data_IF_643031041407
#
_entry.id   IF_643031041407
#
_cell.length_a   1.000
_cell.length_b   1.000
_cell.length_c   1.000
_cell.angle_alpha   90.00
_cell.angle_beta   90.00
_cell.angle_gamma   90.00
#
_symmetry.space_group_name_H-M   'P 1'
#
loop_
_entity.id
_entity.type
_entity.pdbx_description
1 polymer ?
#
# COMPACT_ATOMS: atom_id res chain seq x y z
N UNK A 1 -21.77 28.39 3.69
CA UNK A 1 -20.39 28.57 3.91
C UNK A 1 -19.74 27.18 4.13
N UNK A 2 -18.33 27.61 3.33
CA UNK A 2 -17.90 26.26 3.21
C UNK A 2 -17.37 25.03 3.69
N UNK A 3 -18.42 24.31 2.20
CA UNK A 3 -17.86 22.94 1.77
C UNK A 3 -16.21 22.89 1.31
N UNK A 4 -15.52 22.69 2.60
CA UNK A 4 -14.27 22.13 2.09
C UNK A 4 -13.94 20.76 2.06
N UNK A 5 -14.75 20.36 1.14
CA UNK A 5 -15.01 18.86 0.37
C UNK A 5 -13.33 18.54 0.30
N UNK A 6 -12.27 18.29 1.30
CA UNK A 6 -10.70 18.13 0.96
C UNK A 6 -11.45 16.65 -0.04
N UNK A 7 -10.46 16.79 -1.03
CA UNK A 7 -10.72 14.88 -2.06
C UNK A 7 -10.23 13.60 -0.83
N UNK A 8 -11.35 13.45 -0.19
CA UNK A 8 -11.19 11.89 0.28
C UNK A 8 -11.10 10.82 -0.70
N UNK A 9 -9.49 11.04 -0.52
CA UNK A 9 -8.86 10.26 -1.40
C UNK A 9 -9.16 8.41 -1.07
N UNK A 10 -9.11 7.76 -2.75
CA UNK A 10 -10.61 6.68 -2.40
C UNK A 10 -9.45 5.61 -1.76
N UNK A 11 -9.89 5.50 -0.49
CA UNK A 11 -9.31 3.81 -0.01
C UNK A 11 -9.87 2.46 -0.22
N UNK A 12 -8.64 1.45 -0.81
CA UNK A 12 -9.70 0.39 -1.46
C UNK A 12 -8.48 -0.81 -0.11
N UNK A 13 -8.68 -1.78 0.01
CA UNK A 13 -7.87 -2.93 0.67
C UNK A 13 -7.52 -3.92 -0.37
N UNK A 14 -6.17 -4.15 -0.17
CA UNK A 14 -5.09 -4.95 -0.99
C UNK A 14 -5.28 -6.18 -0.90
N UNK A 15 -5.83 -6.73 -2.13
CA UNK A 15 -6.63 -8.48 -2.06
C UNK A 15 -5.64 -8.93 -1.59
N UNK A 16 -4.33 -8.98 -1.57
CA UNK A 16 -3.10 -9.94 -0.73
C UNK A 16 -2.75 -9.78 0.69
N UNK A 17 -2.74 -8.75 1.22
CA UNK A 17 -2.57 -8.11 2.71
C UNK A 17 -3.66 -7.96 3.15
N UNK A 18 -5.04 -7.37 2.52
CA UNK A 18 -6.32 -6.77 3.63
C UNK A 18 -5.93 -5.39 4.02
N UNK A 19 -4.62 -4.73 3.74
CA UNK A 19 -4.13 -3.54 3.62
C UNK A 19 -5.07 -2.41 3.23
N UNK A 20 -5.36 -1.27 3.93
CA UNK A 20 -5.86 -0.55 3.59
C UNK A 20 -4.94 0.84 2.80
N UNK A 21 -5.03 0.78 1.84
CA UNK A 21 -4.53 2.08 0.80
C UNK A 21 -5.02 3.14 -0.07
N UNK A 22 -4.38 4.08 -0.59
CA UNK A 22 -4.81 4.92 -1.27
C UNK A 22 -4.76 4.16 -3.22
N UNK A 23 -5.64 4.61 -3.39
CA UNK A 23 -6.20 3.71 -4.69
C UNK A 23 -4.74 4.63 -5.64
N UNK A 24 -5.01 5.95 -5.92
CA UNK A 24 -3.92 6.64 -6.59
C UNK A 24 -2.48 6.43 -6.02
N UNK A 25 -2.35 5.92 -5.02
CA UNK A 25 -0.67 5.30 -5.07
C UNK A 25 -0.41 4.13 -5.57
N UNK A 26 -1.12 3.40 -5.98
CA UNK A 26 -0.79 1.99 -6.93
C UNK A 26 -1.06 1.98 -8.34
N UNK A 27 -0.23 1.29 -8.91
CA UNK A 27 0.12 0.86 -10.38
C UNK A 27 -1.22 0.37 -10.73
N UNK A 28 -1.77 -0.68 -9.65
CA UNK A 28 -2.67 -1.69 -9.52
C UNK A 28 -3.93 -1.32 -8.70
N UNK A 29 -5.39 -1.62 -8.96
CA UNK A 29 -6.16 -1.86 -8.70
C UNK A 29 -7.09 -1.84 -7.50
N UNK A 30 -6.09 -3.07 -7.18
CA UNK A 30 -6.38 -4.17 -6.24
C UNK A 30 -5.36 -5.00 -5.64
N UNK A 31 -4.31 -3.81 -4.98
CA UNK A 31 -2.75 -4.04 -4.47
C UNK A 31 -2.65 -2.85 -4.19
N UNK A 32 -2.35 -3.17 -3.33
CA UNK A 32 -1.46 -1.82 -2.12
C UNK A 32 0.33 -1.50 -3.32
N UNK A 33 0.99 -0.38 -3.11
CA UNK A 33 2.07 -0.11 -3.82
C UNK A 33 3.33 -1.48 -3.65
N UNK A 34 3.45 -1.84 -2.47
CA UNK A 34 4.54 -2.45 -1.30
C UNK A 34 4.17 -4.35 -1.83
N UNK A 35 2.65 -4.48 -2.48
CA UNK A 35 2.71 -5.92 -2.52
C UNK A 35 2.60 -5.84 -4.62
N UNK A 36 2.45 -4.84 -5.40
CA UNK A 36 2.83 -4.52 -6.15
C UNK A 36 3.77 -4.18 -6.81
N UNK A 37 4.70 -3.89 -6.11
CA UNK A 37 6.34 -3.67 -6.19
C UNK A 37 7.14 -5.63 -5.99
N UNK A 38 6.34 -5.86 -4.70
CA UNK A 38 7.25 -7.20 -4.42
C UNK A 38 6.72 -8.69 -5.23
N UNK A 39 5.43 -8.38 -6.37
CA UNK A 39 5.32 -9.64 -6.67
C UNK A 39 5.38 -8.65 -8.21
N UNK A 40 5.68 -7.56 -9.09
CA UNK A 40 5.26 -7.33 -10.29
C UNK A 40 6.57 -6.16 -10.51
N UNK A 41 7.18 -5.98 -9.65
CA UNK A 41 8.47 -5.16 -9.32
C UNK A 41 8.05 -3.65 -10.11
N UNK A 42 7.08 -3.00 -10.03
CA UNK A 42 6.27 -1.73 -9.83
C UNK A 42 7.13 -1.19 -8.66
N UNK A 43 7.29 0.50 -8.80
CA UNK A 43 8.24 0.91 -8.09
C UNK A 43 6.88 1.33 -6.97
N UNK A 44 7.89 1.34 -5.96
CA UNK A 44 7.30 1.35 -4.33
C UNK A 44 7.25 2.77 -3.86
N UNK A 45 6.16 2.32 -2.71
CA UNK A 45 6.09 3.85 -1.91
C UNK A 45 7.41 4.34 -0.98
N UNK A 46 7.60 5.32 -0.91
CA UNK A 46 9.11 5.79 0.02
C UNK A 46 8.21 5.88 1.53
N UNK A 47 7.81 4.52 2.23
CA UNK A 47 7.07 4.53 3.10
C UNK A 47 7.40 5.43 4.43
N UNK A 48 6.53 6.37 4.84
CA UNK A 48 6.78 7.20 6.10
C UNK A 48 5.76 7.19 7.25
N UNK A 49 5.78 6.10 8.09
CA UNK A 49 4.91 5.64 8.62
C UNK A 49 4.58 6.44 10.13
N UNK A 50 3.26 7.89 10.06
CA UNK A 50 2.96 7.76 11.48
C UNK A 50 2.14 7.35 12.09
N UNK A 51 1.77 7.25 12.96
CA UNK A 51 1.07 6.83 13.70
C UNK A 51 -0.16 5.33 12.95
N UNK A 52 1.33 4.41 13.20
CA UNK A 52 1.46 3.38 12.50
C UNK A 52 0.51 2.95 11.00
N UNK A 53 0.22 3.99 10.00
CA UNK A 53 0.12 4.21 8.55
C UNK A 53 0.93 5.07 7.40
N UNK A 54 1.37 4.62 6.91
CA UNK A 54 1.53 5.66 5.58
C UNK A 54 0.82 6.62 5.69
N UNK A 55 2.07 7.59 5.73
CA UNK A 55 0.78 9.42 5.55
C UNK A 55 0.69 9.51 4.18
N UNK A 56 1.72 8.67 2.85
CA UNK A 56 1.39 8.36 1.70
C UNK A 56 0.95 7.84 0.75
N UNK A 57 0.83 6.69 1.09
CA UNK A 57 0.12 5.74 0.58
C UNK A 57 -1.08 4.61 1.47
N UNK A 58 -1.06 4.94 2.58
CA UNK A 58 -2.28 4.95 3.83
C UNK A 58 -2.09 3.20 4.44
N UNK A 59 -0.86 2.36 3.68
CA UNK A 59 -0.58 1.29 4.05
C UNK A 59 0.11 1.07 5.22
N UNK A 60 -0.67 -0.05 6.33
CA UNK A 60 -0.25 -0.12 7.79
C UNK A 60 1.02 -1.01 8.18
N UNK A 61 1.81 -1.46 7.41
CA UNK A 61 2.82 -2.32 6.85
C UNK A 61 2.53 -3.58 6.72
N UNK A 62 1.31 -4.18 6.65
CA UNK A 62 0.88 -5.51 7.17
C UNK A 62 0.77 -6.12 5.38
N UNK A 63 1.56 -7.23 5.91
CA UNK A 63 1.85 -8.31 4.13
C UNK A 63 1.27 -9.41 4.92
N UNK A 64 1.02 -10.34 3.51
CA UNK A 64 0.67 -11.37 3.71
C UNK A 64 2.00 -12.79 3.93
N UNK A 65 1.87 -13.53 4.53
CA UNK A 65 2.95 -14.69 4.35
C UNK A 65 3.29 -14.87 3.04
N UNK A 66 3.25 -14.62 1.81
CA UNK A 66 2.91 -15.28 0.64
C UNK A 66 4.35 -13.95 0.53
N UNK A 67 3.65 -12.87 0.29
CA UNK A 67 4.83 -11.69 0.21
C UNK A 67 5.89 -11.60 1.02
N UNK A 68 6.11 -11.83 2.37
CA UNK A 68 7.13 -12.49 3.63
C UNK A 68 7.65 -13.42 3.08
N UNK A 69 7.16 -14.46 2.46
CA UNK A 69 8.31 -15.49 1.65
C UNK A 69 8.83 -15.18 0.74
N UNK A 70 8.70 -14.65 -0.60
CA UNK A 70 9.35 -13.85 -1.40
C UNK A 70 10.30 -13.42 -1.15
N UNK A 71 9.94 -11.89 0.13
CA UNK A 71 10.94 -11.31 0.69
C UNK A 71 12.31 -12.05 1.06
N UNK A 72 11.54 -13.33 1.78
CA UNK A 72 12.82 -14.03 2.73
C UNK A 72 13.93 -14.93 1.22
N UNK A 73 13.19 -15.20 0.09
CA UNK A 73 13.93 -15.81 -0.51
C UNK A 73 15.17 -14.75 -1.42
N UNK A 74 14.31 -13.71 -1.79
CA UNK A 74 15.35 -12.98 -2.29
C UNK A 74 16.40 -11.91 -1.62
N UNK A 75 16.33 -12.23 -0.59
CA UNK A 75 17.46 -12.03 0.40
C UNK A 75 18.88 -13.40 0.75
N UNK A 76 18.63 -14.14 -0.13
CA UNK A 76 20.14 -15.60 -0.21
C UNK A 76 20.47 -15.31 -1.78
#
# INVERSE_FOLDING_TARGET
MSDKMTPSQPIKHCDECDSAYYVHTSAMDKLCPACAHVLYGYPDCDHLFEANRCVHCYWDGSRSSYINSILETKKR
#
